data_IF_485451356463
#
_entry.id   IF_485451356463
#
_cell.length_a   1.000
_cell.length_b   1.000
_cell.length_c   1.000
_cell.angle_alpha   90.00
_cell.angle_beta   90.00
_cell.angle_gamma   90.00
#
_symmetry.space_group_name_H-M   'P 1'
#
loop_
_entity.id
_entity.type
_entity.pdbx_description
1 polymer ?
#
# COMPACT_ATOMS: atom_id res chain seq x y z
N UNK A 1 16.19 2.45 -14.36
CA UNK A 1 15.36 3.13 -14.68
C UNK A 1 14.67 2.00 -13.62
N UNK A 2 13.48 2.37 -12.57
CA UNK A 2 13.32 1.58 -11.58
C UNK A 2 11.99 0.27 -12.34
N UNK A 3 11.96 -0.93 -11.75
CA UNK A 3 11.19 -1.75 -12.38
C UNK A 3 10.42 -1.45 -11.42
N UNK A 4 10.32 -2.80 -10.46
CA UNK A 4 9.29 -2.63 -9.33
C UNK A 4 10.14 -2.68 -7.80
N UNK A 5 9.10 -2.52 -6.90
CA UNK A 5 9.63 -2.29 -5.48
C UNK A 5 8.70 -4.02 -4.88
N UNK A 6 9.48 -4.72 -4.34
CA UNK A 6 9.21 -6.17 -3.88
C UNK A 6 9.56 -5.83 -1.95
N UNK A 7 8.06 -6.11 -1.56
CA UNK A 7 8.13 -6.61 -0.14
C UNK A 7 7.16 -8.24 0.32
N UNK A 8 7.44 -8.72 1.44
CA UNK A 8 6.81 -9.46 1.95
C UNK A 8 5.34 -8.44 2.82
N UNK A 9 4.45 -9.78 3.02
CA UNK A 9 3.26 -9.61 3.52
C UNK A 9 2.55 -10.88 3.99
N UNK A 10 1.87 -10.81 5.23
CA UNK A 10 1.48 -11.99 5.70
C UNK A 10 0.14 -12.57 5.15
N UNK A 11 -0.82 -11.51 4.46
CA UNK A 11 -1.85 -12.26 3.92
C UNK A 11 -1.85 -11.26 2.88
N UNK A 12 -1.44 -11.87 1.61
CA UNK A 12 -1.44 -11.47 0.07
C UNK A 12 -2.68 -11.02 -0.11
N UNK A 13 -4.05 -11.78 0.48
CA UNK A 13 -5.46 -11.35 -0.69
C UNK A 13 -5.84 -9.90 0.64
N UNK A 14 -5.21 -9.29 1.98
CA UNK A 14 -5.89 -8.36 2.34
C UNK A 14 -4.90 -7.24 1.79
N UNK A 15 -3.86 -7.69 1.09
CA UNK A 15 -2.69 -6.66 0.69
C UNK A 15 -3.24 -6.09 -0.47
N UNK A 16 -3.89 -6.68 -1.57
CA UNK A 16 -4.29 -6.60 -2.71
C UNK A 16 -5.39 -5.90 -2.88
N UNK A 17 -6.40 -6.43 -2.01
CA UNK A 17 -7.59 -5.33 -1.69
C UNK A 17 -7.25 -3.98 -1.53
N UNK A 18 -6.50 -3.88 -0.09
CA UNK A 18 -5.90 -2.79 0.42
C UNK A 18 -5.35 -2.06 -0.55
N UNK A 19 -4.81 -2.03 -1.19
CA UNK A 19 -4.03 -1.35 -2.78
C UNK A 19 -4.54 -1.39 -3.40
N UNK A 20 -5.65 -1.89 -3.87
CA UNK A 20 -6.47 -1.69 -4.95
C UNK A 20 -7.67 -0.82 -4.85
N UNK A 21 -7.89 -0.74 -3.13
CA UNK A 21 -8.99 0.33 -3.15
C UNK A 21 -8.23 2.12 -3.38
N UNK A 22 -6.74 1.73 -3.52
CA UNK A 22 -6.04 2.91 -3.60
C UNK A 22 -5.93 3.18 -4.85
N UNK A 23 -6.87 2.48 -5.32
CA UNK A 23 -6.26 2.66 -7.40
C UNK A 23 -5.36 1.76 -7.71
N UNK A 24 -5.10 1.02 -6.98
CA UNK A 24 -4.08 0.01 -8.01
C UNK A 24 -4.54 -1.11 -8.75
N UNK A 25 -3.92 -1.36 -9.75
CA UNK A 25 -4.41 -2.86 -10.62
C UNK A 25 -3.88 -4.42 -10.59
N UNK A 26 -4.19 -5.26 -10.39
CA UNK A 26 -3.34 -6.48 -10.17
C UNK A 26 -3.12 -6.92 -11.29
N UNK A 27 -1.94 -7.00 -11.75
CA UNK A 27 -1.44 -7.39 -13.09
C UNK A 27 -1.44 -9.20 -13.22
N UNK A 28 -0.83 -9.64 -11.82
CA UNK A 28 -0.16 -11.29 -11.47
C UNK A 28 -0.91 -11.28 -10.10
N UNK A 29 -1.47 -12.27 -9.75
CA UNK A 29 -1.53 -12.85 -8.22
C UNK A 29 -1.68 -14.04 -8.62
N UNK A 30 -0.36 -14.93 -8.24
CA UNK A 30 -0.22 -16.52 -8.31
C UNK A 30 0.03 -17.05 -7.37
N UNK A 31 0.34 -18.64 -7.69
CA UNK A 31 1.12 -19.18 -6.55
C UNK A 31 2.65 -19.57 -7.39
N UNK A 32 3.46 -19.29 -6.60
CA UNK A 32 4.87 -19.30 -7.75
C UNK A 32 5.32 -21.38 -7.41
N UNK A 33 6.31 -21.95 -8.60
CA UNK A 33 7.03 -23.04 -8.48
C UNK A 33 7.40 -23.39 -7.28
N UNK A 34 7.75 -22.23 -6.55
CA UNK A 34 8.70 -22.64 -4.74
C UNK A 34 7.06 -22.55 -3.59
N UNK A 35 6.07 -22.51 -4.60
CA UNK A 35 4.97 -22.72 -3.09
C UNK A 35 4.77 -21.08 -2.62
N UNK A 36 6.01 -20.40 -3.38
CA UNK A 36 5.17 -18.97 -2.75
C UNK A 36 4.19 -17.99 -3.22
N UNK A 37 2.91 -17.28 -2.17
CA UNK A 37 2.15 -16.80 -3.40
C UNK A 37 2.43 -15.00 -3.52
N UNK A 38 2.07 -14.65 -5.04
CA UNK A 38 3.00 -13.74 -5.29
C UNK A 38 1.87 -12.63 -6.31
N UNK A 39 1.69 -11.38 -5.84
CA UNK A 39 1.20 -10.64 -6.54
C UNK A 39 2.15 -9.21 -7.31
N UNK A 40 1.43 -8.86 -8.23
CA UNK A 40 2.25 -7.44 -8.42
C UNK A 40 0.98 -6.46 -9.53
N UNK A 41 1.21 -5.24 -8.62
CA UNK A 41 0.34 -4.58 -8.86
C UNK A 41 0.80 -3.07 -9.47
N UNK A 42 0.02 -2.52 -10.51
CA UNK A 42 0.57 -1.37 -10.72
C UNK A 42 0.10 -0.22 -9.84
N UNK A 43 0.57 0.64 -10.10
CA UNK A 43 0.01 2.31 -9.53
C UNK A 43 0.15 3.36 -10.91
N UNK A 44 -0.17 3.59 -11.52
CA UNK A 44 0.41 4.49 -12.75
C UNK A 44 1.45 3.92 -13.71
N UNK A 45 2.71 4.35 -13.62
CA UNK A 45 3.56 3.67 -14.04
C UNK A 45 4.48 3.12 -12.66
N UNK A 46 4.16 3.06 -11.69
CA UNK A 46 4.81 2.16 -10.96
C UNK A 46 4.30 1.24 -10.78
N UNK A 47 5.47 -0.01 -10.00
CA UNK A 47 4.61 -1.38 -9.87
C UNK A 47 5.39 -1.87 -8.48
N UNK A 48 4.38 -2.44 -7.61
CA UNK A 48 4.91 -3.03 -6.25
C UNK A 48 4.71 -4.64 -6.31
N UNK A 49 5.41 -5.19 -6.24
CA UNK A 49 5.16 -6.89 -5.56
C UNK A 49 5.51 -7.12 -4.34
N UNK A 50 4.45 -8.02 -3.83
CA UNK A 50 4.49 -8.84 -2.98
C UNK A 50 4.23 -10.18 -3.18
N UNK A 51 5.21 -10.49 -1.96
CA UNK A 51 5.35 -12.07 -1.51
C UNK A 51 5.11 -12.51 -0.16
N UNK A 52 4.09 -13.68 -0.26
CA UNK A 52 3.70 -13.93 1.06
C UNK A 52 4.59 -15.84 0.64
N UNK A 53 5.20 -15.53 1.84
CA UNK A 53 6.25 -16.78 2.07
C UNK A 53 5.70 -17.73 2.71
N UNK A 54 6.14 -19.29 3.17
CA UNK A 54 5.46 -19.50 4.28
C UNK A 54 6.88 -19.67 5.48
N UNK A 55 6.43 -19.56 6.69
CA UNK A 55 7.02 -19.14 8.11
C UNK A 55 6.75 -17.54 8.47
N UNK A 56 7.69 -17.29 9.42
CA UNK A 56 7.36 -16.06 9.88
C UNK A 56 7.87 -14.58 8.96
N UNK A 57 6.86 -13.73 8.72
CA UNK A 57 7.27 -12.38 8.02
C UNK A 57 7.49 -11.51 9.16
N UNK A 58 8.72 -10.74 8.94
CA UNK A 58 8.99 -9.26 9.87
C UNK A 58 8.04 -8.50 9.64
N UNK A 59 7.23 -7.88 10.69
CA UNK A 59 6.74 -6.51 10.38
C UNK A 59 7.83 -5.60 9.66
N UNK A 60 7.04 -4.79 8.90
CA UNK A 60 7.48 -3.42 8.45
C UNK A 60 8.47 -2.19 9.50
N UNK A 61 9.16 -1.94 9.02
CA UNK A 61 9.64 -0.27 10.13
C UNK A 61 8.66 1.07 10.66
N UNK A 62 8.35 0.81 11.54
CA UNK A 62 7.02 1.57 12.30
C UNK A 62 7.49 2.97 12.29
N UNK A 63 8.45 3.38 11.56
CA UNK A 63 8.63 4.59 11.59
C UNK A 63 8.30 5.51 10.13
N UNK A 64 7.52 6.80 10.76
CA UNK A 64 6.79 7.78 9.32
C UNK A 64 8.00 7.70 8.34
N UNK A 65 9.34 7.90 8.13
CA UNK A 65 10.30 8.35 7.02
C UNK A 65 10.53 6.80 6.56
N UNK A 66 9.89 6.12 6.72
CA UNK A 66 9.96 4.26 6.00
C UNK A 66 8.60 4.51 5.35
N UNK A 67 8.04 4.81 4.06
CA UNK A 67 6.92 4.57 3.60
C UNK A 67 7.33 4.60 1.99
N UNK A 68 6.09 4.41 1.27
CA UNK A 68 5.40 4.37 -0.11
C UNK A 68 4.82 5.38 -0.22
N UNK A 69 4.97 6.17 -0.91
CA UNK A 69 4.27 7.18 -1.38
C UNK A 69 3.21 7.28 -2.68
N UNK A 70 1.89 7.55 -2.90
CA UNK A 70 0.83 6.93 -3.65
C UNK A 70 0.08 8.05 -4.12
N UNK A 71 0.13 8.32 -4.99
CA UNK A 71 -0.92 9.63 -5.48
C UNK A 71 -2.47 8.78 -5.83
N UNK A 72 -3.08 9.75 -5.25
CA UNK A 72 -4.70 9.25 -5.14
C UNK A 72 -5.18 10.34 -5.53
N UNK A 73 -6.79 9.74 -6.29
CA UNK A 73 -7.95 11.11 -6.67
C UNK A 73 -8.89 10.83 -5.39
N UNK A 74 -9.56 11.94 -5.04
CA UNK A 74 -10.49 12.11 -4.30
C UNK A 74 -9.93 11.52 -2.61
N UNK A 75 -8.58 12.35 -2.10
CA UNK A 75 -7.96 11.83 -0.99
C UNK A 75 -9.66 11.93 0.47
N UNK A 76 -9.62 13.47 0.13
CA UNK A 76 -10.60 14.18 0.97
C UNK A 76 -12.26 13.05 1.30
N UNK A 77 -12.48 12.37 0.04
CA UNK A 77 -13.81 11.11 0.23
C UNK A 77 -13.39 10.27 0.83
N UNK A 78 -12.23 9.69 0.17
CA UNK A 78 -11.03 8.24 0.84
C UNK A 78 -11.43 8.31 1.71
N UNK A 79 -10.37 9.38 2.52
CA UNK A 79 -9.80 9.06 3.69
C UNK A 79 -11.35 8.09 4.73
N UNK A 80 -12.11 9.27 4.92
CA UNK A 80 -13.52 8.56 5.95
C UNK A 80 -13.57 7.43 5.97
N UNK A 81 -14.00 6.68 4.73
CA UNK A 81 -14.13 5.51 4.16
C UNK A 81 -13.81 4.25 4.49
N UNK A 82 -11.97 4.87 4.79
CA UNK A 82 -10.97 3.79 4.84
C UNK A 82 -10.49 3.51 6.58
N UNK A 83 -11.38 4.77 7.36
CA UNK A 83 -11.43 5.05 8.92
C UNK A 83 -12.31 3.96 9.08
N UNK A 84 -13.55 3.68 8.48
CA UNK A 84 -14.88 2.97 8.67
C UNK A 84 -14.48 1.86 8.64
N UNK A 85 -13.78 1.12 7.59
CA UNK A 85 -13.44 -0.12 7.69
C UNK A 85 -11.90 -0.48 8.08
N UNK A 86 -11.87 0.73 9.25
CA UNK A 86 -10.59 -0.10 10.10
C UNK A 86 -9.47 0.26 9.87
N UNK A 87 -9.21 0.88 8.93
CA UNK A 87 -7.63 0.81 8.20
C UNK A 87 -7.18 2.06 9.45
N UNK A 88 -5.76 1.98 9.85
CA UNK A 88 -5.44 2.89 10.77
C UNK A 88 -4.74 3.98 9.87
N UNK A 89 -5.04 5.09 10.50
CA UNK A 89 -4.36 6.60 10.00
C UNK A 89 -3.63 7.08 10.99
N UNK A 90 -2.32 7.34 10.59
CA UNK A 90 -1.11 7.84 11.17
C UNK A 90 -0.81 9.20 11.49
N UNK A 91 -1.48 9.71 10.12
CA UNK A 91 -1.41 11.32 10.34
C UNK A 91 -2.38 11.59 9.51
N UNK A 92 -3.74 11.94 9.65
CA UNK A 92 -4.94 12.54 9.11
C UNK A 92 -4.61 13.95 8.38
N UNK A 93 -5.46 13.94 7.85
CA UNK A 93 -5.75 14.88 6.20
C UNK A 93 -4.84 16.79 6.50
N UNK A 94 -3.99 16.29 5.91
CA UNK A 94 -3.59 18.04 6.30
C UNK A 94 -3.15 18.67 4.96
N UNK A 95 -2.28 19.57 4.85
CA UNK A 95 -1.78 19.94 3.80
C UNK A 95 -0.36 19.57 3.48
N UNK A 96 0.06 18.87 2.36
CA UNK A 96 1.52 18.75 1.72
C UNK A 96 2.07 20.14 1.78
N UNK A 97 3.81 20.15 1.46
CA UNK A 97 4.39 20.79 0.74
C UNK A 97 3.80 21.85 -0.19
N UNK A 98 3.69 20.91 -0.80
CA UNK A 98 2.66 21.82 -2.28
C UNK A 98 1.64 22.45 -1.96
N UNK A 99 1.30 22.01 -1.07
CA UNK A 99 -0.23 22.26 -0.84
C UNK A 99 -1.24 21.43 -0.94
N UNK A 100 -1.04 20.79 -1.93
CA UNK A 100 -2.33 19.52 -1.66
C UNK A 100 -2.55 18.81 -0.74
N UNK A 101 -3.95 18.07 -0.36
CA UNK A 101 -4.08 16.97 0.61
C UNK A 101 -3.43 16.04 0.71
N UNK A 102 -2.76 15.76 2.00
CA UNK A 102 -1.67 14.42 1.80
C UNK A 102 -2.41 13.79 3.58
N UNK A 103 -2.28 12.44 4.01
CA UNK A 103 -2.11 11.91 4.82
C UNK A 103 -1.52 10.84 4.83
N UNK A 104 -1.35 10.01 5.84
CA UNK A 104 -0.61 8.68 5.96
C UNK A 104 -1.36 7.69 6.79
N UNK A 105 -1.26 6.38 5.98
CA UNK A 105 -1.89 5.37 6.69
C UNK A 105 -1.57 3.65 6.79
N UNK A 106 -1.77 3.55 7.64
CA UNK A 106 -0.83 1.72 7.33
C UNK A 106 -1.51 0.53 6.76
N UNK A 107 -0.48 -0.04 5.73
CA UNK A 107 -1.32 -1.29 4.87
C UNK A 107 -1.83 -2.37 5.80
N UNK A 108 -2.12 -3.68 5.72
CA UNK A 108 -2.75 -4.57 6.62
C UNK A 108 -0.68 -5.08 6.94
N UNK A 109 0.02 -4.92 7.01
CA UNK A 109 1.33 -5.50 7.41
C UNK A 109 1.58 -4.27 8.33
N UNK A 110 0.67 -3.08 8.21
CA UNK A 110 1.43 -2.20 9.05
C UNK A 110 2.44 -1.24 8.65
N UNK A 111 3.20 -1.56 8.01
CA UNK A 111 3.67 -0.58 6.27
C UNK A 111 3.08 0.84 6.30
N UNK A 112 4.09 1.75 6.56
CA UNK A 112 3.27 3.06 6.12
C UNK A 112 3.13 3.53 4.98
N UNK A 113 2.15 4.07 4.54
CA UNK A 113 1.40 4.60 3.15
C UNK A 113 1.57 6.24 3.38
N UNK A 114 1.86 6.87 2.51
CA UNK A 114 1.55 8.57 2.21
C UNK A 114 0.51 8.80 1.18
N UNK A 115 -0.36 9.25 1.49
CA UNK A 115 -1.20 9.64 0.00
C UNK A 115 -1.26 11.17 0.08
N UNK A 116 -1.43 11.19 -1.24
CA UNK A 116 -1.15 12.28 -1.80
C UNK A 116 -2.12 12.61 -2.91
N UNK A 117 -2.83 14.35 -2.52
CA UNK A 117 -3.85 13.66 -3.72
C UNK A 117 -3.29 14.40 -5.23
N UNK A 118 -4.21 13.93 -6.23
CA UNK A 118 -2.96 13.82 -7.64
C UNK A 118 -3.59 14.70 -8.18
#
# INVERSE_FOLDING_TARGET
MLKHVSFLTRDIGATVAFYERLGATTEKHLTTGEGHRRAVLRLGDGLLQFFQVTGETPAPHPHWAEHIALHVTGLRALLPTLKEDGVTVTRDLQPSPSGRDMAFVQDPDGRQVELLEA
#
